data_IF_582828248605
#
_entry.id   IF_582828248605
#
_cell.length_a   1.000
_cell.length_b   1.000
_cell.length_c   1.000
_cell.angle_alpha   90.00
_cell.angle_beta   90.00
_cell.angle_gamma   90.00
#
_symmetry.space_group_name_H-M   'P 1'
#
loop_
_entity.id
_entity.type
_entity.pdbx_description
1 polymer ?
#
# COMPACT_ATOMS: atom_id res chain seq x y z
N UNK A 1 -19.85 5.08 -11.04
CA UNK A 1 -18.42 5.10 -10.48
C UNK A 1 -18.53 4.30 -9.61
N UNK A 2 -17.41 3.35 -8.76
CA UNK A 2 -17.92 3.27 -7.39
C UNK A 2 -16.74 3.90 -6.72
N UNK A 3 -17.53 4.40 -5.18
CA UNK A 3 -16.47 5.47 -4.34
C UNK A 3 -16.41 4.62 -3.36
N UNK A 4 -14.94 4.86 -2.16
CA UNK A 4 -14.14 4.03 -1.32
C UNK A 4 -13.29 5.05 -0.15
N UNK A 5 -13.35 5.11 0.88
CA UNK A 5 -13.18 5.90 1.80
C UNK A 5 -11.95 5.36 2.87
N UNK A 6 -11.23 6.20 2.94
CA UNK A 6 -9.49 5.66 3.79
C UNK A 6 -9.75 5.60 5.32
N UNK A 7 -9.49 4.11 5.89
CA UNK A 7 -9.65 4.08 7.09
C UNK A 7 -8.17 3.52 7.58
N UNK A 8 -7.12 4.27 9.14
CA UNK A 8 -6.50 3.55 9.60
C UNK A 8 -6.97 3.55 11.01
N UNK A 9 -6.30 2.56 11.67
CA UNK A 9 -6.39 2.33 13.13
C UNK A 9 -5.63 3.79 14.14
N UNK A 10 -4.35 3.94 13.62
CA UNK A 10 -4.00 5.39 14.21
C UNK A 10 -2.75 5.69 13.40
N UNK A 11 -3.17 7.12 13.23
CA UNK A 11 -1.95 8.34 12.59
C UNK A 11 -2.30 9.46 13.06
N UNK A 12 -1.27 9.82 12.38
CA UNK A 12 -1.19 11.45 13.30
C UNK A 12 -2.23 12.48 12.60
N UNK A 13 -2.40 13.61 12.95
CA UNK A 13 -3.64 14.39 12.27
C UNK A 13 -3.32 15.32 11.01
N UNK A 14 -2.09 15.09 11.28
CA UNK A 14 -1.81 15.96 9.52
C UNK A 14 -1.46 14.72 8.42
N UNK A 15 -2.01 13.64 8.79
CA UNK A 15 -2.66 12.54 7.88
C UNK A 15 -3.69 12.51 7.18
N UNK A 16 -3.50 12.33 5.60
CA UNK A 16 -4.65 12.60 5.03
C UNK A 16 -5.90 11.64 4.87
N UNK A 17 -5.79 10.90 6.15
CA UNK A 17 -6.90 10.02 6.14
C UNK A 17 -8.02 9.83 6.50
N UNK A 18 -9.00 9.57 6.68
CA UNK A 18 -10.53 9.99 7.12
C UNK A 18 -11.23 9.43 8.07
N UNK A 19 -11.45 7.73 7.82
CA UNK A 19 -11.58 7.38 9.26
C UNK A 19 -10.38 6.82 10.54
N UNK A 20 -10.40 7.06 11.86
CA UNK A 20 -9.02 6.74 12.84
C UNK A 20 -10.08 6.06 13.68
N UNK A 21 -9.71 5.11 14.40
CA UNK A 21 -9.72 4.27 15.54
C UNK A 21 -9.99 2.58 15.20
N UNK A 22 -11.33 2.43 16.12
CA UNK A 22 -11.56 0.98 15.91
C UNK A 22 -11.92 0.66 14.52
N UNK A 23 -11.42 -0.51 13.82
CA UNK A 23 -11.29 -1.21 12.86
C UNK A 23 -12.52 -1.45 12.17
N UNK A 24 -13.13 -2.53 13.45
CA UNK A 24 -14.25 -2.71 12.88
C UNK A 24 -15.44 -1.79 12.79
N UNK A 25 -15.16 -0.52 13.89
CA UNK A 25 -16.31 0.14 13.59
C UNK A 25 -16.40 1.45 12.65
N UNK A 26 -14.68 1.88 12.13
CA UNK A 26 -14.26 2.01 10.64
C UNK A 26 -14.69 1.46 9.71
N UNK A 27 -15.01 0.23 9.42
CA UNK A 27 -16.05 -0.33 8.29
C UNK A 27 -17.29 -0.35 8.21
N UNK A 28 -17.85 -0.10 9.31
CA UNK A 28 -19.23 0.03 9.33
C UNK A 28 -19.41 1.70 9.28
N UNK A 29 -18.86 2.72 9.10
CA UNK A 29 -19.27 4.28 9.04
C UNK A 29 -19.29 4.14 7.36
N UNK A 30 -18.66 4.02 6.32
CA UNK A 30 -18.40 3.89 4.69
C UNK A 30 -19.78 3.26 4.44
N UNK A 31 -20.48 2.37 4.49
CA UNK A 31 -21.63 1.55 4.37
C UNK A 31 -22.72 2.83 4.48
N UNK A 32 -22.95 3.47 5.92
CA UNK A 32 -24.00 4.64 6.23
C UNK A 32 -23.85 5.96 5.57
N UNK A 33 -22.12 6.04 4.91
CA UNK A 33 -22.50 7.30 4.49
C UNK A 33 -22.52 6.66 2.74
N UNK A 34 -23.03 5.93 2.49
CA UNK A 34 -22.91 5.62 1.02
C UNK A 34 -22.01 5.42 0.22
N UNK A 35 -20.56 4.58 0.82
CA UNK A 35 -19.59 4.30 -0.17
C UNK A 35 -19.85 3.27 -0.58
N UNK A 36 -18.95 2.63 -1.50
CA UNK A 36 -19.11 1.09 -1.89
C UNK A 36 -18.03 0.41 -1.52
N UNK A 37 -16.73 0.99 -0.59
CA UNK A 37 -15.66 0.23 -0.29
C UNK A 37 -14.92 1.04 0.35
N UNK A 38 -13.96 0.59 1.48
CA UNK A 38 -13.23 1.16 2.28
C UNK A 38 -11.73 0.66 2.02
N UNK A 39 -10.78 1.81 1.80
CA UNK A 39 -9.38 1.30 2.05
C UNK A 39 -8.99 1.06 3.46
N UNK A 40 -7.99 0.37 3.64
CA UNK A 40 -7.81 -0.05 5.08
C UNK A 40 -5.55 0.20 4.88
N UNK A 41 -5.39 1.34 5.59
CA UNK A 41 -4.46 1.37 5.84
C UNK A 41 -3.17 0.55 7.29
N UNK A 42 -2.85 -0.17 6.69
CA UNK A 42 -2.11 -1.21 7.55
C UNK A 42 -0.50 -1.17 7.85
N UNK A 43 -0.02 -1.46 8.94
CA UNK A 43 1.23 -1.57 9.44
C UNK A 43 1.72 -3.12 8.93
N UNK A 44 0.78 -4.40 9.35
CA UNK A 44 1.13 -5.63 8.99
C UNK A 44 -0.39 -6.36 8.98
N UNK A 45 -0.69 -6.90 7.81
CA UNK A 45 -1.76 -7.38 7.96
C UNK A 45 -1.57 -8.84 8.48
N UNK A 46 -1.17 -9.59 8.85
CA UNK A 46 -0.76 -10.65 9.53
C UNK A 46 -1.26 -10.44 11.24
N UNK A 47 -0.47 -9.48 11.96
CA UNK A 47 -1.34 -8.89 13.05
C UNK A 47 -2.60 -8.35 12.95
N UNK A 48 -3.32 -8.61 12.25
CA UNK A 48 -5.36 -8.07 11.65
C UNK A 48 -5.50 -9.34 12.07
N UNK A 49 -7.15 -9.52 13.04
CA UNK A 49 -7.97 -10.40 12.53
C UNK A 49 -8.52 -10.41 11.59
N UNK A 50 -8.14 -11.38 10.68
CA UNK A 50 -8.54 -10.99 8.76
C UNK A 50 -10.54 -12.03 9.12
N UNK A 51 -10.54 -12.76 9.89
CA UNK A 51 -11.89 -12.97 9.66
C UNK A 51 -12.71 -12.19 10.88
N UNK A 52 -12.63 -11.21 11.35
CA UNK A 52 -13.17 -10.24 12.06
C UNK A 52 -13.55 -9.12 11.12
N UNK A 53 -12.60 -8.30 10.28
CA UNK A 53 -12.44 -7.97 9.25
C UNK A 53 -13.68 -8.20 8.38
N UNK A 54 -13.16 -9.66 7.73
CA UNK A 54 -14.22 -10.27 6.22
C UNK A 54 -15.44 -10.28 7.08
N UNK A 55 -15.99 -10.64 8.06
CA UNK A 55 -17.19 -10.43 8.91
C UNK A 55 -17.96 -9.29 8.76
N UNK A 56 -16.94 -8.16 9.43
CA UNK A 56 -17.66 -7.02 9.65
C UNK A 56 -17.67 -6.08 7.42
N UNK A 57 -17.31 -6.72 6.77
CA UNK A 57 -17.24 -6.17 5.39
C UNK A 57 -18.39 -7.02 5.03
N UNK A 58 -18.81 -8.10 4.78
CA UNK A 58 -19.42 -8.74 4.75
C UNK A 58 -21.23 -8.71 5.49
N UNK A 59 -21.09 -7.95 6.74
CA UNK A 59 -22.52 -7.55 7.23
C UNK A 59 -22.74 -6.20 6.85
N UNK A 60 -21.62 -5.03 6.73
CA UNK A 60 -21.97 -4.07 6.10
C UNK A 60 -22.17 -3.99 4.56
N UNK A 61 -22.29 -4.78 4.00
CA UNK A 61 -21.73 -4.92 2.46
C UNK A 61 -20.91 -4.09 1.73
N UNK A 62 -20.26 -4.06 2.57
CA UNK A 62 -19.04 -3.18 1.93
C UNK A 62 -17.77 -3.64 1.28
N UNK A 63 -17.26 -3.23 0.35
CA UNK A 63 -16.30 -4.12 -0.06
C UNK A 63 -14.73 -3.62 0.64
N UNK A 64 -13.46 -4.13 0.55
CA UNK A 64 -12.37 -3.71 0.78
C UNK A 64 -11.40 -3.43 -0.52
N UNK A 65 -11.62 -2.31 -0.54
CA UNK A 65 -10.92 -1.89 -2.39
C UNK A 65 -9.22 -2.33 -2.50
N UNK A 66 -8.73 -1.70 -1.11
CA UNK A 66 -7.35 -1.14 -1.29
C UNK A 66 -6.79 -1.93 0.23
N UNK A 67 -5.56 -1.63 -0.18
CA UNK A 67 -5.01 -2.12 1.52
C UNK A 67 -3.47 -1.28 1.00
N UNK A 68 -3.84 -0.11 2.18
CA UNK A 68 -2.22 0.92 1.71
C UNK A 68 -1.42 0.25 2.80
N UNK A 69 0.10 0.78 2.41
CA UNK A 69 0.92 0.28 3.31
C UNK A 69 1.81 0.53 3.39
N UNK A 70 1.61 2.30 3.51
CA UNK A 70 2.26 3.37 3.89
C UNK A 70 2.74 3.57 5.73
N UNK A 71 1.82 3.45 6.29
CA UNK A 71 1.95 2.89 7.60
C UNK A 71 3.24 2.46 8.21
N UNK A 72 3.12 0.87 7.47
CA UNK A 72 4.73 0.05 7.65
C UNK A 72 5.99 1.38 7.81
N UNK A 73 6.21 1.72 6.99
CA UNK A 73 7.52 3.03 6.92
C UNK A 73 7.53 3.90 7.49
N UNK A 74 6.18 4.98 7.30
CA UNK A 74 5.85 5.86 8.38
C UNK A 74 5.71 5.87 9.98
N UNK A 75 5.45 4.69 10.38
CA UNK A 75 5.21 4.67 11.75
C UNK A 75 6.29 3.36 12.52
N UNK A 76 6.83 2.55 11.78
CA UNK A 76 7.80 1.49 12.11
C UNK A 76 9.25 1.65 11.64
N UNK A 77 9.75 2.29 10.45
CA UNK A 77 10.43 2.38 9.65
C UNK A 77 11.01 0.99 8.92
N UNK A 78 9.99 0.24 8.30
CA UNK A 78 10.09 -1.01 7.79
C UNK A 78 9.82 -0.98 6.61
N UNK A 79 10.51 -0.87 5.25
CA UNK A 79 10.35 -0.59 3.81
C UNK A 79 11.48 -1.15 2.89
N UNK A 80 10.88 -1.48 1.83
CA UNK A 80 11.97 -2.30 1.17
C UNK A 80 13.34 -2.44 0.64
N UNK A 81 13.65 -0.95 0.86
CA UNK A 81 15.28 -0.32 0.43
C UNK A 81 15.49 0.01 1.69
N UNK A 82 15.77 -0.50 2.27
CA UNK A 82 16.28 -0.30 3.80
C UNK A 82 17.80 -0.91 3.58
N UNK A 83 18.80 -0.06 3.81
CA UNK A 83 20.10 -0.18 4.07
C UNK A 83 20.30 -1.82 5.13
N UNK A 84 19.61 -2.08 6.16
CA UNK A 84 19.52 -3.09 6.84
C UNK A 84 18.50 -4.15 6.66
N UNK A 85 19.72 -5.46 6.03
CA UNK A 85 19.03 -6.47 6.24
C UNK A 85 17.38 -7.16 6.25
N UNK A 86 17.37 -7.05 7.77
CA UNK A 86 16.75 -7.35 8.86
C UNK A 86 15.49 -6.48 8.24
N UNK A 87 15.43 -5.37 8.19
CA UNK A 87 14.25 -4.52 8.00
C UNK A 87 13.76 -5.02 6.47
N UNK A 88 14.42 -5.01 5.64
CA UNK A 88 14.53 -5.73 3.69
C UNK A 88 13.57 -6.48 4.00
N UNK A 89 13.56 -7.87 5.10
CA UNK A 89 13.08 -9.27 4.93
C UNK A 89 12.00 -8.96 6.19
N UNK A 90 11.44 -7.96 6.63
CA UNK A 90 10.60 -7.74 7.41
C UNK A 90 9.44 -7.04 6.46
N UNK A 91 10.10 -5.78 5.49
CA UNK A 91 9.15 -5.46 4.85
C UNK A 91 8.73 -6.26 3.73
N UNK A 92 9.30 -7.46 3.24
CA UNK A 92 8.87 -8.38 2.08
C UNK A 92 7.90 -8.97 2.86
N UNK A 93 8.19 -9.79 3.74
CA UNK A 93 7.12 -10.60 5.02
C UNK A 93 6.00 -9.94 5.10
N UNK A 94 5.91 -8.57 5.38
CA UNK A 94 4.87 -7.70 5.76
C UNK A 94 3.81 -7.74 3.82
N UNK A 95 4.55 -7.83 3.37
CA UNK A 95 4.06 -7.23 1.66
C UNK A 95 3.20 -8.63 1.46
N UNK A 96 3.78 -9.97 1.75
CA UNK A 96 3.48 -11.09 1.33
C UNK A 96 1.88 -11.18 2.38
N UNK A 97 2.19 -11.00 3.55
CA UNK A 97 0.40 -10.51 4.55
C UNK A 97 -0.46 -9.66 3.80
N UNK A 98 0.06 -8.63 3.34
CA UNK A 98 -0.79 -7.78 2.69
C UNK A 98 -1.33 -8.58 0.87
N UNK A 99 -0.31 -9.33 0.20
CA UNK A 99 -1.13 -10.04 -0.63
C UNK A 99 -1.79 -10.86 -0.19
N UNK A 100 -1.71 -12.17 0.54
CA UNK A 100 -2.74 -12.92 1.28
C UNK A 100 -3.72 -12.04 1.18
N UNK A 101 -4.05 -10.68 2.24
CA UNK A 101 -5.16 -10.78 2.72
C UNK A 101 -5.57 -9.87 1.16
N UNK A 102 -5.24 -9.53 0.31
CA UNK A 102 -5.69 -8.97 -0.80
C UNK A 102 -6.02 -10.29 -1.73
N UNK A 103 -5.76 -11.26 -1.33
CA UNK A 103 -6.04 -13.08 -1.94
C UNK A 103 -7.60 -13.04 -1.42
N UNK A 104 -8.04 -13.07 -0.39
CA UNK A 104 -8.75 -13.52 0.68
C UNK A 104 -10.41 -12.41 0.29
N UNK A 105 -9.58 -10.81 -0.01
CA UNK A 105 -11.17 -9.84 0.30
C UNK A 105 -11.40 -9.63 -1.42
N UNK A 106 -10.24 -9.83 -2.54
CA UNK A 106 -10.57 -9.36 -3.85
C UNK A 106 -9.70 -7.34 -3.80
N UNK A 107 -8.99 -7.58 -2.49
CA UNK A 107 -8.49 -6.11 -2.47
C UNK A 107 -6.83 -5.71 -3.35
N UNK A 108 -6.61 -4.81 -3.88
CA UNK A 108 -5.44 -4.23 -4.80
C UNK A 108 -4.44 -3.79 -3.29
N UNK A 109 -2.89 -4.06 -3.37
CA UNK A 109 -2.16 -3.60 -2.38
C UNK A 109 -1.15 -2.32 -2.88
N UNK A 110 -1.63 -1.39 -2.13
CA UNK A 110 -0.89 0.04 -2.85
C UNK A 110 0.31 -0.02 -2.17
N UNK A 111 1.29 -0.17 -2.79
CA UNK A 111 2.87 0.60 -2.52
C UNK A 111 2.95 1.86 -3.06
N UNK A 112 3.07 2.55 -1.27
CA UNK A 112 3.46 3.65 -1.36
C UNK A 112 4.66 4.30 -0.85
N UNK A 113 4.99 4.83 0.43
CA UNK A 113 5.71 4.64 1.39
C UNK A 113 6.59 3.83 1.39
N UNK A 114 5.98 2.67 1.67
CA UNK A 114 6.71 1.50 1.80
C UNK A 114 7.60 0.77 0.74
N UNK A 115 7.94 1.21 -0.38
CA UNK A 115 8.64 1.20 -1.21
C UNK A 115 9.96 2.00 -0.64
N UNK A 116 10.20 2.54 0.41
CA UNK A 116 10.96 3.63 0.73
C UNK A 116 11.74 4.64 0.24
N UNK A 117 12.70 4.92 0.35
CA UNK A 117 13.38 6.43 0.05
C UNK A 117 14.78 6.18 -0.52
N UNK A 118 15.24 7.24 -1.40
CA UNK A 118 16.91 7.31 -1.71
C UNK A 118 17.16 7.81 -0.84
N UNK A 119 17.11 8.52 -0.28
CA UNK A 119 17.36 9.71 1.15
C UNK A 119 18.16 8.62 2.70
N UNK A 120 16.98 7.26 2.43
CA UNK A 120 17.36 6.44 3.57
C UNK A 120 18.41 5.09 3.27
N UNK A 121 19.15 5.13 1.92
CA UNK A 121 20.27 4.55 1.60
C UNK A 121 21.20 5.42 1.06
N UNK A 122 22.69 5.27 1.62
CA UNK A 122 23.56 5.96 1.46
C UNK A 122 24.11 5.83 -0.15
N UNK A 123 24.00 4.35 -0.57
CA UNK A 123 24.59 3.92 -1.85
C UNK A 123 23.35 3.96 -2.94
N UNK A 124 22.81 5.13 -3.99
CA UNK A 124 21.97 5.09 -4.63
C UNK A 124 22.02 3.75 -5.07
N UNK A 125 23.02 2.81 -5.61
CA UNK A 125 22.66 1.82 -6.67
C UNK A 125 22.28 0.61 -6.08
N UNK A 126 22.99 0.31 -4.55
CA UNK A 126 22.10 -0.69 -3.75
C UNK A 126 21.00 -0.33 -3.43
N UNK A 127 20.38 1.11 -3.58
CA UNK A 127 19.32 0.96 -3.35
C UNK A 127 17.92 0.28 -4.40
N UNK A 128 18.29 0.66 -4.98
CA UNK A 128 17.64 -0.09 -6.47
C UNK A 128 17.37 -1.41 -6.36
N UNK A 129 18.75 -2.02 -6.70
CA UNK A 129 19.05 -3.14 -6.48
C UNK A 129 18.09 -4.10 -5.30
N UNK A 130 18.01 -3.46 -4.02
CA UNK A 130 17.06 -3.74 -2.99
C UNK A 130 15.53 -3.72 -3.05
N UNK A 131 15.63 -2.41 -3.87
CA UNK A 131 13.81 -2.37 -4.87
C UNK A 131 13.80 -3.57 -5.47
N UNK A 132 14.20 -3.78 -6.35
CA UNK A 132 13.95 -4.87 -7.36
C UNK A 132 13.92 -6.30 -7.13
N UNK A 133 14.97 -7.05 -6.22
CA UNK A 133 14.74 -8.16 -5.39
C UNK A 133 13.94 -8.31 -4.38
N UNK A 134 13.25 -7.00 -4.01
CA UNK A 134 12.32 -7.01 -2.85
C UNK A 134 10.69 -7.35 -4.19
N UNK A 135 11.09 -6.60 -5.04
CA UNK A 135 9.82 -6.71 -6.12
C UNK A 135 9.35 -7.82 -6.90
N UNK A 136 10.87 -8.57 -7.05
CA UNK A 136 10.27 -9.50 -7.55
C UNK A 136 9.79 -10.86 -6.77
N UNK A 137 10.04 -10.79 -5.62
CA UNK A 137 9.37 -11.92 -4.74
C UNK A 137 7.88 -11.31 -4.72
N UNK A 138 7.61 -9.78 -4.45
CA UNK A 138 6.31 -9.74 -3.92
C UNK A 138 5.45 -9.90 -5.32
N UNK A 139 5.66 -9.13 -6.42
CA UNK A 139 5.05 -10.14 -7.97
C UNK A 139 5.46 -11.20 -8.01
N UNK A 140 6.12 -12.18 -8.11
CA UNK A 140 5.80 -13.55 -8.11
C UNK A 140 4.23 -13.94 -6.88
N UNK A 141 4.36 -13.87 -5.80
CA UNK A 141 3.68 -14.28 -4.89
C UNK A 141 2.10 -13.03 -5.24
N UNK A 142 2.29 -11.80 -6.28
CA UNK A 142 0.94 -11.37 -6.18
C UNK A 142 0.46 -12.17 -7.73
N UNK A 143 0.94 -12.17 -8.44
CA UNK A 143 0.76 -13.16 -9.52
C UNK A 143 0.14 -14.40 -9.26
N UNK A 144 0.72 -15.55 -8.37
CA UNK A 144 0.39 -16.45 -8.04
C UNK A 144 -1.45 -16.35 -7.36
N UNK A 145 -1.17 -15.31 -7.00
CA UNK A 145 -2.75 -15.31 -6.02
C UNK A 145 -3.74 -14.69 -7.12
N UNK A 146 -3.73 -13.94 -7.85
CA UNK A 146 -4.30 -13.09 -8.52
C UNK A 146 -4.72 -11.60 -8.20
N UNK A 147 -3.39 -11.39 -7.70
CA UNK A 147 -3.44 -10.08 -6.70
C UNK A 147 -2.67 -8.60 -6.87
N UNK A 148 -3.72 -8.23 -7.47
CA UNK A 148 -2.93 -6.67 -8.27
C UNK A 148 -2.53 -5.67 -7.14
N UNK A 149 -0.79 -5.49 -7.29
CA UNK A 149 -0.37 -4.59 -6.90
C UNK A 149 -0.18 -2.88 -7.43
N UNK A 150 -0.36 -1.64 -7.06
CA UNK A 150 -0.06 -0.74 -7.59
C UNK A 150 0.57 0.04 -6.49
N UNK A 151 1.75 0.72 -7.58
CA UNK A 151 2.53 1.71 -6.80
C UNK A 151 1.82 3.27 -7.12
N UNK A 152 1.90 3.96 -6.47
CA UNK A 152 1.73 4.93 -5.69
C UNK A 152 2.68 6.28 -6.20
N UNK A 153 2.16 7.18 -7.27
CA UNK A 153 2.97 8.37 -7.40
C UNK A 153 2.82 9.40 -6.65
N UNK A 154 3.91 9.57 -5.49
CA UNK A 154 4.16 10.69 -4.46
C UNK A 154 4.85 11.53 -4.63
N UNK A 155 3.78 12.90 -3.98
CA UNK A 155 4.67 14.48 -4.69
C UNK A 155 6.33 14.54 -4.18
N UNK A 156 6.87 15.49 -4.54
CA UNK A 156 8.50 15.86 -3.86
C UNK A 156 9.01 15.90 -2.10
N UNK A 157 7.43 16.27 -1.41
CA UNK A 157 7.44 16.51 -0.63
C UNK A 157 7.42 15.63 0.75
N UNK A 158 6.84 14.33 -0.12
CA UNK A 158 6.80 13.46 0.92
C UNK A 158 7.92 12.15 0.24
N UNK A 159 8.22 12.10 -0.86
CA UNK A 159 8.75 10.68 -1.45
C UNK A 159 10.57 12.05 -2.68
N UNK A 160 11.10 11.06 -2.79
CA UNK A 160 11.98 11.71 -3.06
C UNK A 160 12.66 11.08 -4.69
N UNK A 161 11.55 9.86 -4.71
CA UNK A 161 11.35 9.51 -6.14
C UNK A 161 10.19 8.81 -6.12
N UNK A 162 9.49 8.37 -7.36
CA UNK A 162 8.57 8.16 -8.22
C UNK A 162 7.71 9.22 -7.65
N UNK A 163 7.81 10.21 -8.67
CA UNK A 163 7.07 11.22 -8.24
C UNK A 163 5.82 12.04 -9.58
N UNK A 164 6.56 11.59 -10.67
CA UNK A 164 5.55 11.87 -11.71
C UNK A 164 4.64 10.22 -12.12
N UNK A 165 3.59 10.94 -13.42
CA UNK A 165 2.97 9.27 -13.76
C UNK A 165 4.19 8.75 -14.77
N UNK A 166 5.25 9.37 -15.61
CA UNK A 166 5.73 8.79 -16.35
C UNK A 166 6.76 8.46 -15.92
N UNK A 167 7.60 8.72 -14.71
CA UNK A 167 8.56 7.95 -13.87
C UNK A 167 7.77 6.86 -13.64
N UNK A 168 6.65 6.01 -12.89
CA UNK A 168 5.60 5.49 -12.63
C UNK A 168 5.48 4.45 -13.69
N UNK A 169 5.22 5.09 -15.01
CA UNK A 169 5.32 4.02 -16.26
C UNK A 169 6.49 3.20 -16.69
N UNK A 170 7.48 4.23 -16.69
CA UNK A 170 8.84 3.46 -16.41
C UNK A 170 8.91 2.54 -15.75
N UNK A 171 8.66 2.61 -14.59
CA UNK A 171 8.80 1.85 -13.78
C UNK A 171 8.12 0.56 -13.80
N UNK A 172 6.77 1.00 -14.14
CA UNK A 172 6.35 -0.64 -14.87
C UNK A 172 6.58 -1.11 -15.99
N UNK A 173 7.28 -0.59 -16.84
CA UNK A 173 7.89 -1.29 -18.39
C UNK A 173 8.72 -1.37 -17.44
N UNK A 174 9.96 -1.36 -16.68
CA UNK A 174 11.35 -1.98 -16.43
C UNK A 174 10.89 -3.38 -15.45
N UNK A 175 9.78 -3.51 -15.01
CA UNK A 175 9.14 -4.82 -13.96
C UNK A 175 8.72 -5.37 -14.61
N UNK A 176 8.07 -5.22 -16.09
CA UNK A 176 7.82 -6.18 -16.85
C UNK A 176 6.36 -6.92 -16.23
N UNK A 177 5.48 -6.48 -15.85
CA UNK A 177 4.84 -7.45 -14.75
C UNK A 177 3.28 -7.49 -14.98
N UNK A 178 2.06 -7.76 -15.77
CA UNK A 178 1.17 -7.80 -15.57
C UNK A 178 -0.07 -7.31 -14.47
N UNK A 179 0.35 -7.94 -13.58
CA UNK A 179 0.01 -7.57 -12.05
C UNK A 179 0.26 -6.22 -11.17
N UNK A 180 1.10 -5.80 -11.74
CA UNK A 180 1.85 -4.03 -11.47
C UNK A 180 0.40 -3.00 -12.17
N UNK A 181 -0.01 -1.89 -11.90
CA UNK A 181 -0.50 -0.99 -11.98
C UNK A 181 -0.17 0.28 -11.24
N UNK A 182 -0.48 1.51 -12.04
CA UNK A 182 -0.32 3.16 -10.66
C UNK A 182 -1.59 3.40 -10.25
N UNK A 183 -1.41 3.59 -9.06
CA UNK A 183 -2.26 4.49 -8.09
C UNK A 183 -2.35 5.92 -8.70
N UNK A 184 -3.28 6.24 -9.01
CA UNK A 184 -2.89 8.04 -9.17
C UNK A 184 -3.81 8.89 -8.45
N UNK A 185 -3.01 9.50 -7.39
CA UNK A 185 -3.86 10.43 -6.73
C UNK A 185 -3.34 11.93 -7.03
N UNK A 186 -4.70 12.35 -7.01
CA UNK A 186 -4.61 13.96 -7.99
C UNK A 186 -4.36 14.49 -6.78
N UNK A 187 -4.26 14.67 -5.64
CA UNK A 187 -3.89 15.28 -4.30
C UNK A 187 -1.68 15.48 -5.56
N UNK A 188 -1.55 14.68 -5.07
CA UNK A 188 0.63 14.49 -5.67
C UNK A 188 0.32 14.69 -7.36
N UNK A 189 -0.70 14.54 -8.21
CA UNK A 189 -0.47 14.61 -9.25
C UNK A 189 -0.74 16.17 -9.69
N UNK A 190 -1.35 17.03 -8.49
CA UNK A 190 -1.93 18.84 -9.14
C UNK A 190 -0.60 19.21 -8.55
N UNK A 191 0.64 18.72 -7.64
CA UNK A 191 2.02 19.53 -7.45
C UNK A 191 2.90 19.10 -8.45
N UNK A 192 2.75 17.52 -9.27
CA UNK A 192 3.90 17.13 -10.14
C UNK A 192 3.99 17.10 -11.28
N UNK A 193 2.50 17.37 -12.02
CA UNK A 193 1.76 17.30 -12.93
C UNK A 193 1.35 18.89 -13.56
#
# INVERSE_FOLDING_TARGET
MKTSITAVEKAGWSTPLVIRGNREQGIARPAQWGYDGIELHLTDSDAVDKKAVISALRANNISLTSIGTGPSYSQQGIFLTSPVPETRREAIRRMMGHIRFGADTGAVVIIGLMKGQKRDCTDAGLYMEYFYDGMETCMREAKRLGVRLVFEVIDRFESDWLNTVDEGLELLKALGSDSLLLHLDTFHMNIEE
#
